data_IF_439521668509
#
_entry.id   IF_439521668509
#
_cell.length_a   1.000
_cell.length_b   1.000
_cell.length_c   1.000
_cell.angle_alpha   90.00
_cell.angle_beta   90.00
_cell.angle_gamma   90.00
#
_symmetry.space_group_name_H-M   'P 1'
#
loop_
_entity.id
_entity.type
_entity.pdbx_description
1 polymer ?
2 polymer ?
3 non-polymer ?
4 non-polymer ?
5 water ?
#
# COMPACT_ATOMS: atom_id res chain seq x y z
N UNK A 32 10.42 9.48 -26.53
CA UNK A 32 9.25 9.39 -25.65
C UNK A 32 9.51 8.53 -24.39
N UNK A 33 9.16 9.03 -23.18
CA UNK A 33 9.37 8.22 -21.97
C UNK A 33 8.25 7.18 -21.81
N UNK A 34 8.61 5.93 -21.44
CA UNK A 34 7.63 4.86 -21.21
C UNK A 34 6.80 5.19 -19.97
N UNK A 35 5.64 4.53 -19.82
CA UNK A 35 4.76 4.77 -18.68
C UNK A 35 5.39 4.30 -17.36
N UNK A 36 6.04 3.13 -17.36
CA UNK A 36 6.69 2.56 -16.16
C UNK A 36 7.91 3.44 -15.72
N UNK A 37 8.63 4.06 -16.67
CA UNK A 37 9.74 4.94 -16.34
C UNK A 37 9.23 6.22 -15.63
N UNK A 38 7.99 6.68 -15.98
CA UNK A 38 7.31 7.81 -15.35
C UNK A 38 6.86 7.43 -13.90
N UNK A 39 6.48 6.15 -13.67
CA UNK A 39 6.10 5.65 -12.34
C UNK A 39 7.38 5.50 -11.48
N UNK A 40 8.50 5.20 -12.14
CA UNK A 40 9.76 5.01 -11.46
C UNK A 40 10.30 6.33 -10.93
N UNK A 41 10.27 7.45 -11.71
CA UNK A 41 10.83 8.74 -11.24
C UNK A 41 10.04 9.36 -10.10
N UNK A 42 8.78 8.95 -9.91
CA UNK A 42 7.92 9.52 -8.87
C UNK A 42 7.97 8.67 -7.59
N UNK A 43 8.73 7.55 -7.63
CA UNK A 43 8.95 6.64 -6.51
C UNK A 43 9.53 7.48 -5.38
N UNK A 44 8.82 7.56 -4.24
CA UNK A 44 9.28 8.47 -3.18
C UNK A 44 10.53 7.99 -2.43
N UNK A 45 11.25 8.97 -1.88
CA UNK A 45 12.46 8.80 -1.06
C UNK A 45 12.14 7.96 0.19
N UNK A 46 13.14 7.25 0.73
CA UNK A 46 12.95 6.43 1.92
C UNK A 46 12.87 7.35 3.15
N UNK A 47 11.91 7.07 4.03
CA UNK A 47 11.70 7.83 5.26
C UNK A 47 12.26 7.06 6.44
N UNK A 48 12.89 7.77 7.38
CA UNK A 48 13.42 7.18 8.61
C UNK A 48 12.36 7.28 9.69
N UNK A 49 12.32 6.29 10.58
CA UNK A 49 11.35 6.19 11.67
C UNK A 49 11.66 7.11 12.84
N UNK A 50 12.91 7.54 12.97
CA UNK A 50 13.42 8.37 14.06
C UNK A 50 13.52 7.57 15.35
N UNK A 51 13.70 6.25 15.22
CA UNK A 51 13.77 5.29 16.33
C UNK A 51 15.14 5.24 17.04
N UNK A 52 15.14 5.65 18.33
CA UNK A 52 16.29 5.62 19.22
C UNK A 52 16.46 4.19 19.75
N UNK A 53 17.47 3.48 19.20
CA UNK A 53 17.80 2.10 19.55
C UNK A 53 18.66 1.96 20.84
N UNK A 54 19.02 3.10 21.49
CA UNK A 54 19.78 3.15 22.74
C UNK A 54 18.83 2.97 23.93
N UNK A 55 17.52 2.88 23.63
CA UNK A 55 16.41 2.69 24.55
C UNK A 55 15.85 1.28 24.19
N UNK A 56 15.48 0.42 25.15
CA UNK A 56 14.97 -0.91 24.77
C UNK A 56 13.64 -0.87 24.00
N UNK A 57 13.33 -1.98 23.30
CA UNK A 57 12.11 -2.11 22.51
C UNK A 57 10.95 -2.50 23.36
N UNK A 58 9.75 -2.23 22.86
CA UNK A 58 8.48 -2.72 23.41
C UNK A 58 7.48 -2.72 22.26
N UNK A 59 6.43 -3.55 22.35
CA UNK A 59 5.39 -3.64 21.32
C UNK A 59 4.67 -2.29 21.15
N UNK A 60 4.30 -1.67 22.26
CA UNK A 60 3.62 -0.36 22.31
C UNK A 60 4.49 0.73 21.70
N UNK A 61 5.80 0.75 22.01
CA UNK A 61 6.76 1.71 21.45
C UNK A 61 6.88 1.57 19.91
N UNK A 62 7.01 0.35 19.43
CA UNK A 62 7.16 0.09 18.00
C UNK A 62 5.89 0.49 17.21
N UNK A 63 4.69 0.03 17.68
CA UNK A 63 3.38 0.30 17.08
C UNK A 63 3.13 1.81 16.97
N UNK A 64 3.47 2.55 18.04
CA UNK A 64 3.39 4.01 18.17
C UNK A 64 4.26 4.75 17.15
N UNK A 65 5.56 4.36 17.06
CA UNK A 65 6.55 4.89 16.12
C UNK A 65 6.06 4.64 14.69
N UNK A 66 5.58 3.40 14.39
CA UNK A 66 5.11 3.01 13.07
C UNK A 66 3.91 3.82 12.58
N UNK A 67 3.01 4.22 13.50
CA UNK A 67 1.85 5.01 13.16
C UNK A 67 2.27 6.40 12.75
N UNK A 68 3.25 7.00 13.46
CA UNK A 68 3.81 8.33 13.13
C UNK A 68 4.53 8.29 11.77
N UNK A 69 5.29 7.22 11.52
CA UNK A 69 5.95 6.96 10.23
C UNK A 69 4.91 6.78 9.12
N UNK A 70 3.86 5.97 9.41
CA UNK A 70 2.73 5.67 8.53
C UNK A 70 2.04 6.91 7.98
N UNK A 71 1.79 7.89 8.86
CA UNK A 71 1.19 9.17 8.48
C UNK A 71 2.07 9.97 7.53
N UNK A 72 3.40 10.00 7.76
CA UNK A 72 4.37 10.68 6.90
C UNK A 72 4.49 10.00 5.55
N UNK A 73 4.38 8.67 5.54
CA UNK A 73 4.44 7.84 4.35
C UNK A 73 3.16 7.99 3.53
N UNK A 74 1.98 8.17 4.19
CA UNK A 74 0.69 8.38 3.52
C UNK A 74 0.63 9.78 2.90
N UNK A 75 1.16 10.81 3.60
CA UNK A 75 1.28 12.17 3.05
C UNK A 75 2.16 12.11 1.75
N UNK A 76 3.25 11.31 1.75
CA UNK A 76 4.12 11.17 0.58
C UNK A 76 3.41 10.43 -0.57
N UNK A 77 2.50 9.47 -0.22
CA UNK A 77 1.69 8.70 -1.18
C UNK A 77 0.66 9.60 -1.88
N UNK A 78 0.22 10.69 -1.22
CA UNK A 78 -0.69 11.67 -1.82
C UNK A 78 0.07 12.42 -2.92
N UNK A 79 1.31 12.88 -2.62
CA UNK A 79 2.17 13.61 -3.57
C UNK A 79 2.47 12.71 -4.78
N UNK A 80 2.71 11.42 -4.49
CA UNK A 80 3.03 10.36 -5.45
C UNK A 80 1.84 10.12 -6.38
N UNK A 81 0.62 9.88 -5.81
CA UNK A 81 -0.62 9.62 -6.56
C UNK A 81 -0.93 10.73 -7.56
N UNK A 82 -0.80 11.98 -7.13
CA UNK A 82 -1.02 13.18 -7.95
C UNK A 82 -0.12 13.22 -9.20
N UNK A 83 1.01 12.50 -9.18
CA UNK A 83 1.97 12.47 -10.29
C UNK A 83 1.85 11.21 -11.19
N UNK A 84 0.95 10.27 -10.86
CA UNK A 84 0.70 9.08 -11.65
C UNK A 84 -0.06 9.56 -12.90
N UNK A 85 0.49 9.32 -14.13
CA UNK A 85 -0.24 9.77 -15.34
C UNK A 85 -1.71 9.32 -15.34
N UNK A 86 -2.62 10.29 -15.51
CA UNK A 86 -4.06 10.03 -15.52
C UNK A 86 -4.80 10.31 -14.23
N UNK A 87 -4.19 10.01 -13.05
CA UNK A 87 -4.82 10.17 -11.72
C UNK A 87 -5.47 11.54 -11.46
N UNK A 88 -4.81 12.64 -11.81
CA UNK A 88 -5.36 13.98 -11.58
C UNK A 88 -6.57 14.29 -12.47
N UNK A 89 -6.78 13.51 -13.56
CA UNK A 89 -7.92 13.68 -14.48
C UNK A 89 -9.24 13.19 -13.88
N UNK A 90 -9.17 12.36 -12.82
CA UNK A 90 -10.33 11.84 -12.10
C UNK A 90 -10.93 12.96 -11.30
N UNK A 91 -12.22 12.87 -10.96
CA UNK A 91 -12.88 13.89 -10.14
C UNK A 91 -12.12 13.94 -8.79
N UNK A 92 -11.95 15.12 -8.20
CA UNK A 92 -11.25 15.26 -6.91
C UNK A 92 -11.76 14.26 -5.85
N UNK A 93 -13.10 14.06 -5.77
CA UNK A 93 -13.76 13.12 -4.87
C UNK A 93 -13.31 11.68 -5.10
N UNK A 94 -12.97 11.33 -6.36
CA UNK A 94 -12.50 9.99 -6.72
C UNK A 94 -11.06 9.82 -6.29
N UNK A 95 -10.25 10.90 -6.45
CA UNK A 95 -8.85 10.93 -6.01
C UNK A 95 -8.78 10.65 -4.51
N UNK A 96 -9.64 11.34 -3.72
CA UNK A 96 -9.77 11.17 -2.28
C UNK A 96 -10.20 9.75 -1.91
N UNK A 97 -11.21 9.21 -2.62
CA UNK A 97 -11.79 7.88 -2.43
C UNK A 97 -10.76 6.76 -2.59
N UNK A 98 -10.01 6.76 -3.70
CA UNK A 98 -8.99 5.75 -4.03
C UNK A 98 -7.86 5.74 -3.01
N UNK A 99 -7.44 6.95 -2.57
CA UNK A 99 -6.42 7.10 -1.53
C UNK A 99 -6.89 6.61 -0.15
N UNK A 100 -8.18 6.85 0.18
CA UNK A 100 -8.79 6.38 1.43
C UNK A 100 -8.95 4.86 1.49
N UNK A 101 -9.33 4.24 0.36
CA UNK A 101 -9.51 2.80 0.29
C UNK A 101 -8.20 2.04 0.28
N UNK A 102 -7.17 2.56 -0.42
CA UNK A 102 -5.95 1.80 -0.69
C UNK A 102 -4.69 2.11 0.13
N UNK A 103 -4.69 3.16 0.98
CA UNK A 103 -3.50 3.55 1.74
C UNK A 103 -2.79 2.38 2.43
N UNK A 104 -3.55 1.48 3.08
CA UNK A 104 -2.98 0.34 3.81
C UNK A 104 -2.33 -0.62 2.84
N UNK A 105 -2.98 -0.83 1.67
CA UNK A 105 -2.51 -1.71 0.62
C UNK A 105 -1.19 -1.18 0.05
N UNK A 106 -1.14 0.14 -0.20
CA UNK A 106 0.09 0.78 -0.68
C UNK A 106 1.21 0.68 0.39
N UNK A 107 0.88 0.96 1.68
CA UNK A 107 1.84 0.88 2.79
C UNK A 107 2.41 -0.52 2.95
N UNK A 108 1.53 -1.54 2.94
CA UNK A 108 1.94 -2.94 3.08
C UNK A 108 2.73 -3.46 1.88
N UNK A 109 2.32 -3.10 0.66
CA UNK A 109 3.03 -3.52 -0.55
C UNK A 109 4.44 -2.92 -0.60
N UNK A 110 4.57 -1.61 -0.35
CA UNK A 110 5.86 -0.93 -0.35
C UNK A 110 6.79 -1.48 0.74
N UNK A 111 6.23 -1.84 1.92
CA UNK A 111 6.97 -2.44 3.04
C UNK A 111 7.49 -3.83 2.64
N UNK A 112 6.69 -4.56 1.87
CA UNK A 112 7.03 -5.88 1.34
C UNK A 112 8.22 -5.77 0.41
N UNK A 113 8.20 -4.78 -0.51
CA UNK A 113 9.28 -4.50 -1.46
C UNK A 113 10.59 -4.20 -0.73
N UNK A 114 10.58 -3.22 0.22
CA UNK A 114 11.77 -2.83 0.98
C UNK A 114 12.34 -4.02 1.72
N UNK A 115 11.44 -4.88 2.27
CA UNK A 115 11.83 -6.06 3.03
C UNK A 115 12.45 -7.12 2.12
N UNK A 116 11.85 -7.34 0.95
CA UNK A 116 12.33 -8.22 -0.11
C UNK A 116 13.74 -7.80 -0.62
N UNK A 117 13.96 -6.49 -0.84
CA UNK A 117 15.24 -5.95 -1.30
C UNK A 117 16.33 -5.91 -0.23
N UNK A 118 15.94 -5.79 1.05
CA UNK A 118 16.87 -5.70 2.19
C UNK A 118 17.69 -6.96 2.39
N UNK A 119 17.00 -8.10 2.51
CA UNK A 119 17.62 -9.41 2.77
C UNK A 119 16.73 -10.54 2.26
N UNK A 120 17.29 -11.76 2.29
CA UNK A 120 16.57 -12.97 1.91
C UNK A 120 15.86 -13.48 3.16
N UNK A 121 16.31 -13.01 4.36
CA UNK A 121 15.79 -13.37 5.68
C UNK A 121 14.36 -12.86 5.91
N UNK A 122 13.68 -13.39 6.95
CA UNK A 122 12.31 -12.99 7.35
C UNK A 122 12.35 -11.74 8.25
N UNK A 123 12.65 -10.60 7.61
CA UNK A 123 12.72 -9.29 8.25
C UNK A 123 11.66 -8.34 7.70
N UNK A 124 11.35 -7.29 8.47
CA UNK A 124 10.45 -6.24 8.06
C UNK A 124 11.22 -4.94 8.10
N UNK A 125 11.50 -4.39 6.91
CA UNK A 125 12.25 -3.16 6.78
C UNK A 125 11.25 -2.01 6.71
N UNK A 126 10.77 -1.57 7.90
CA UNK A 126 9.82 -0.47 8.03
C UNK A 126 10.49 0.83 7.60
N UNK A 127 11.72 1.00 8.04
CA UNK A 127 12.57 2.15 7.73
C UNK A 127 14.04 1.67 7.93
N UNK A 128 15.08 2.40 7.43
CA UNK A 128 16.46 1.93 7.65
C UNK A 128 16.87 1.85 9.13
N UNK A 129 16.24 2.66 10.00
CA UNK A 129 16.46 2.71 11.46
C UNK A 129 15.46 1.86 12.28
N UNK A 130 14.56 1.12 11.61
CA UNK A 130 13.58 0.25 12.27
C UNK A 130 13.34 -1.01 11.44
N UNK A 131 14.27 -1.95 11.55
CA UNK A 131 14.19 -3.22 10.87
C UNK A 131 13.81 -4.24 11.94
N UNK A 132 12.70 -4.94 11.73
CA UNK A 132 12.24 -5.92 12.70
C UNK A 132 12.71 -7.32 12.25
N UNK A 133 13.75 -7.80 12.94
CA UNK A 133 14.38 -9.11 12.75
C UNK A 133 13.59 -10.22 13.48
N UNK A 134 14.10 -11.47 13.46
CA UNK A 134 13.47 -12.61 14.14
C UNK A 134 13.54 -12.48 15.69
N UNK A 135 14.54 -11.73 16.20
CA UNK A 135 14.74 -11.46 17.62
C UNK A 135 13.71 -10.45 18.14
N UNK A 136 13.38 -9.41 17.33
CA UNK A 136 12.39 -8.39 17.70
C UNK A 136 10.96 -8.95 17.60
N UNK A 137 10.79 -10.00 16.80
CA UNK A 137 9.52 -10.68 16.60
C UNK A 137 9.06 -11.47 17.85
N UNK A 138 10.00 -11.71 18.80
CA UNK A 138 9.75 -12.46 20.06
C UNK A 138 8.96 -11.61 21.05
N UNK A 139 8.86 -10.28 20.78
CA UNK A 139 8.13 -9.28 21.57
C UNK A 139 6.67 -9.70 21.62
N UNK A 140 5.97 -9.53 22.77
CA UNK A 140 4.57 -10.00 22.87
C UNK A 140 3.64 -9.36 21.85
N UNK A 141 2.85 -10.18 21.16
CA UNK A 141 1.85 -9.78 20.16
C UNK A 141 2.43 -9.21 18.85
N UNK A 142 3.77 -9.10 18.76
CA UNK A 142 4.48 -8.63 17.58
C UNK A 142 4.34 -9.58 16.38
N UNK A 143 4.61 -10.90 16.57
CA UNK A 143 4.54 -11.85 15.46
C UNK A 143 3.20 -11.89 14.74
N UNK A 144 2.10 -11.88 15.51
CA UNK A 144 0.77 -11.97 14.94
C UNK A 144 0.40 -10.79 14.05
N UNK A 145 0.95 -9.60 14.31
CA UNK A 145 0.64 -8.50 13.39
C UNK A 145 1.62 -8.48 12.21
N UNK A 146 2.90 -8.79 12.47
CA UNK A 146 4.02 -8.85 11.52
C UNK A 146 3.90 -9.94 10.45
N UNK A 147 3.25 -11.10 10.74
CA UNK A 147 3.12 -12.23 9.79
C UNK A 147 2.34 -11.90 8.53
N UNK A 148 1.30 -11.04 8.63
CA UNK A 148 0.50 -10.62 7.46
C UNK A 148 1.35 -9.74 6.54
N UNK A 149 2.26 -8.97 7.15
CA UNK A 149 3.20 -8.09 6.46
C UNK A 149 4.36 -8.94 5.87
N UNK A 150 4.81 -10.01 6.59
CA UNK A 150 5.85 -10.92 6.10
C UNK A 150 5.39 -11.72 4.88
N UNK A 151 4.08 -11.93 4.72
CA UNK A 151 3.48 -12.63 3.59
C UNK A 151 3.77 -11.93 2.27
N UNK A 152 3.71 -10.57 2.25
CA UNK A 152 3.97 -9.76 1.06
C UNK A 152 5.41 -9.97 0.56
N UNK A 153 6.42 -9.81 1.43
CA UNK A 153 7.80 -10.00 0.99
C UNK A 153 8.10 -11.44 0.61
N UNK A 154 7.44 -12.41 1.28
CA UNK A 154 7.57 -13.85 1.04
C UNK A 154 7.13 -14.16 -0.38
N UNK A 155 6.00 -13.58 -0.80
CA UNK A 155 5.44 -13.74 -2.14
C UNK A 155 6.28 -13.05 -3.21
N UNK A 156 6.92 -11.91 -2.88
CA UNK A 156 7.78 -11.19 -3.83
C UNK A 156 9.07 -11.97 -4.03
N UNK A 157 9.63 -12.58 -2.95
CA UNK A 157 10.83 -13.43 -3.00
C UNK A 157 10.51 -14.65 -3.89
N UNK A 158 9.46 -15.42 -3.51
CA UNK A 158 8.95 -16.63 -4.18
C UNK A 158 8.64 -16.41 -5.67
N UNK A 159 8.11 -15.23 -6.02
CA UNK A 159 7.75 -14.95 -7.41
C UNK A 159 8.84 -14.18 -8.18
N UNK A 160 9.94 -13.81 -7.47
CA UNK A 160 11.09 -13.06 -8.01
C UNK A 160 10.60 -11.87 -8.84
N UNK A 161 9.70 -11.08 -8.23
CA UNK A 161 9.06 -9.90 -8.79
C UNK A 161 10.14 -8.88 -9.11
N UNK A 162 10.03 -8.27 -10.31
CA UNK A 162 10.97 -7.27 -10.75
C UNK A 162 10.53 -5.86 -10.31
N UNK A 163 11.46 -4.89 -10.36
CA UNK A 163 11.22 -3.48 -10.04
C UNK A 163 10.09 -2.92 -10.91
N UNK A 164 10.12 -3.20 -12.22
CA UNK A 164 9.08 -2.74 -13.15
C UNK A 164 7.70 -3.33 -12.89
N UNK A 165 7.63 -4.64 -12.57
CA UNK A 165 6.36 -5.33 -12.27
C UNK A 165 5.76 -4.74 -11.00
N UNK A 166 6.62 -4.50 -9.97
CA UNK A 166 6.29 -3.92 -8.68
C UNK A 166 5.67 -2.54 -8.85
N UNK A 167 6.31 -1.65 -9.64
CA UNK A 167 5.83 -0.30 -9.93
C UNK A 167 4.45 -0.29 -10.60
N UNK A 168 4.17 -1.27 -11.48
CA UNK A 168 2.87 -1.39 -12.14
C UNK A 168 1.83 -1.93 -11.14
N UNK A 169 2.24 -2.94 -10.33
CA UNK A 169 1.42 -3.59 -9.31
C UNK A 169 1.01 -2.63 -8.20
N UNK A 170 1.95 -1.75 -7.74
CA UNK A 170 1.70 -0.73 -6.72
C UNK A 170 0.71 0.31 -7.23
N UNK A 171 0.82 0.74 -8.49
CA UNK A 171 -0.16 1.67 -9.09
C UNK A 171 -1.56 0.99 -9.18
N UNK A 172 -1.58 -0.32 -9.50
CA UNK A 172 -2.80 -1.12 -9.57
C UNK A 172 -3.46 -1.28 -8.19
N UNK A 173 -2.63 -1.34 -7.12
CA UNK A 173 -3.14 -1.41 -5.74
C UNK A 173 -3.84 -0.13 -5.37
N UNK A 174 -3.42 1.03 -5.89
CA UNK A 174 -4.12 2.30 -5.64
C UNK A 174 -5.57 2.24 -6.23
N UNK A 175 -5.75 1.50 -7.35
CA UNK A 175 -7.00 1.36 -8.10
C UNK A 175 -7.68 -0.03 -7.90
N UNK A 176 -7.49 -0.63 -6.72
CA UNK A 176 -8.03 -1.95 -6.38
C UNK A 176 -9.44 -1.94 -5.72
N UNK A 177 -9.93 -0.78 -5.23
CA UNK A 177 -11.26 -0.66 -4.59
C UNK A 177 -11.98 0.56 -5.08
N UNK A 178 -13.31 0.46 -5.16
CA UNK A 178 -14.20 1.54 -5.62
C UNK A 178 -15.46 1.57 -4.73
N UNK A 179 -16.22 2.69 -4.66
CA UNK A 179 -17.48 2.65 -3.89
C UNK A 179 -18.49 1.68 -4.52
N UNK A 180 -19.48 1.20 -3.71
CA UNK A 180 -20.55 0.29 -4.15
C UNK A 180 -21.16 0.76 -5.49
N UNK A 181 -21.50 2.06 -5.58
CA UNK A 181 -22.10 2.73 -6.73
C UNK A 181 -21.08 3.41 -7.66
N UNK A 182 -19.83 2.95 -7.60
CA UNK A 182 -18.73 3.44 -8.42
C UNK A 182 -18.32 4.88 -8.20
N UNK A 183 -17.38 5.35 -9.02
CA UNK A 183 -16.81 6.69 -9.00
C UNK A 183 -17.52 7.65 -9.93
N UNK A 184 -17.35 8.96 -9.68
CA UNK A 184 -17.92 10.04 -10.51
C UNK A 184 -17.33 10.05 -11.94
N UNK A 185 -16.09 9.51 -12.10
CA UNK A 185 -15.34 9.40 -13.36
C UNK A 185 -15.02 7.91 -13.56
N UNK A 186 -16.04 7.04 -13.42
CA UNK A 186 -15.87 5.59 -13.55
C UNK A 186 -15.34 5.16 -14.92
N UNK A 187 -15.94 5.69 -16.00
CA UNK A 187 -15.54 5.41 -17.39
C UNK A 187 -14.02 5.64 -17.55
N UNK A 188 -13.55 6.84 -17.16
CA UNK A 188 -12.16 7.24 -17.21
C UNK A 188 -11.27 6.34 -16.32
N UNK A 189 -11.76 6.00 -15.11
CA UNK A 189 -11.06 5.14 -14.17
C UNK A 189 -10.83 3.75 -14.76
N UNK A 190 -11.83 3.20 -15.45
CA UNK A 190 -11.71 1.88 -16.08
C UNK A 190 -10.67 1.92 -17.21
N UNK A 191 -10.58 3.07 -17.91
CA UNK A 191 -9.60 3.32 -18.96
C UNK A 191 -8.18 3.35 -18.35
N UNK A 192 -7.98 4.18 -17.27
CA UNK A 192 -6.72 4.33 -16.53
C UNK A 192 -6.28 2.97 -15.98
N UNK A 193 -7.21 2.25 -15.34
CA UNK A 193 -6.93 0.94 -14.76
C UNK A 193 -6.48 -0.08 -15.82
N UNK A 194 -7.16 -0.11 -16.98
CA UNK A 194 -6.83 -0.95 -18.14
C UNK A 194 -5.40 -0.68 -18.60
N UNK A 195 -5.05 0.61 -18.79
CA UNK A 195 -3.73 1.09 -19.20
C UNK A 195 -2.64 0.48 -18.29
N UNK A 196 -2.82 0.57 -16.93
CA UNK A 196 -1.85 0.02 -15.99
C UNK A 196 -1.86 -1.53 -15.94
N UNK A 197 -3.00 -2.19 -16.30
CA UNK A 197 -3.04 -3.67 -16.41
C UNK A 197 -2.13 -4.06 -17.61
N UNK A 198 -2.27 -3.34 -18.75
CA UNK A 198 -1.48 -3.53 -19.98
C UNK A 198 -0.01 -3.28 -19.66
N UNK A 199 0.26 -2.21 -18.88
CA UNK A 199 1.62 -1.85 -18.45
C UNK A 199 2.28 -2.96 -17.64
N UNK A 200 1.49 -3.69 -16.83
CA UNK A 200 1.97 -4.82 -16.04
C UNK A 200 2.31 -5.99 -16.99
N UNK A 201 1.49 -6.14 -18.05
CA UNK A 201 1.69 -7.14 -19.09
C UNK A 201 3.03 -6.97 -19.78
N UNK A 202 3.32 -5.73 -20.22
CA UNK A 202 4.57 -5.31 -20.87
C UNK A 202 5.81 -5.64 -20.02
N UNK A 203 5.73 -5.45 -18.69
CA UNK A 203 6.85 -5.73 -17.77
C UNK A 203 7.11 -7.22 -17.63
N UNK A 204 6.04 -8.04 -17.69
CA UNK A 204 6.08 -9.52 -17.63
C UNK A 204 6.81 -10.08 -18.89
N UNK A 205 6.40 -9.59 -20.08
CA UNK A 205 6.97 -9.94 -21.38
C UNK A 205 8.47 -9.58 -21.43
N UNK A 206 8.84 -8.39 -20.88
CA UNK A 206 10.22 -7.85 -20.77
C UNK A 206 11.19 -8.84 -20.10
N UNK A 207 10.63 -9.89 -19.48
CA UNK A 207 11.36 -10.98 -18.83
C UNK A 207 11.10 -12.25 -19.62
N UNK A 208 11.72 -12.32 -20.80
CA UNK A 208 11.64 -13.40 -21.79
C UNK A 208 11.97 -14.79 -21.17
N UNK A 209 10.96 -15.64 -20.96
CA UNK A 209 9.55 -15.33 -21.25
C UNK A 209 8.77 -16.34 -22.07
N UNK A 210 7.86 -15.79 -22.91
CA UNK A 210 6.89 -16.33 -23.88
C UNK A 210 6.64 -17.89 -23.86
N UNK A 211 5.36 -18.35 -23.88
CA UNK A 211 4.12 -17.57 -23.90
C UNK A 211 3.12 -18.07 -22.83
N UNK A 212 3.04 -19.41 -22.64
CA UNK A 212 2.20 -20.02 -21.59
C UNK A 212 2.88 -19.72 -20.25
N UNK A 213 4.19 -19.39 -20.31
CA UNK A 213 5.06 -18.99 -19.22
C UNK A 213 4.66 -17.58 -18.77
N UNK A 214 4.29 -16.72 -19.74
CA UNK A 214 3.86 -15.34 -19.52
C UNK A 214 2.48 -15.29 -18.90
N UNK A 215 1.51 -16.05 -19.47
CA UNK A 215 0.14 -16.15 -18.97
C UNK A 215 0.16 -16.60 -17.50
N UNK A 216 1.09 -17.53 -17.14
CA UNK A 216 1.26 -18.02 -15.77
C UNK A 216 1.86 -16.92 -14.87
N UNK A 217 2.75 -16.06 -15.43
CA UNK A 217 3.33 -14.95 -14.66
C UNK A 217 2.22 -13.93 -14.38
N UNK A 218 1.40 -13.60 -15.40
CA UNK A 218 0.28 -12.68 -15.23
C UNK A 218 -0.72 -13.25 -14.21
N UNK A 219 -1.01 -14.57 -14.28
CA UNK A 219 -1.91 -15.28 -13.37
C UNK A 219 -1.38 -15.14 -11.95
N UNK A 220 -0.09 -15.49 -11.73
CA UNK A 220 0.57 -15.44 -10.43
C UNK A 220 0.63 -14.04 -9.79
N UNK A 221 1.04 -13.01 -10.58
CA UNK A 221 1.14 -11.62 -10.09
C UNK A 221 -0.22 -11.01 -9.79
N UNK A 222 -1.24 -11.24 -10.67
CA UNK A 222 -2.61 -10.74 -10.43
C UNK A 222 -3.27 -11.52 -9.27
N UNK A 223 -2.78 -12.73 -8.94
CA UNK A 223 -3.27 -13.52 -7.80
C UNK A 223 -2.73 -12.89 -6.50
N UNK A 224 -1.46 -12.41 -6.52
CA UNK A 224 -0.84 -11.71 -5.38
C UNK A 224 -1.58 -10.37 -5.14
N UNK A 225 -1.94 -9.65 -6.24
CA UNK A 225 -2.70 -8.41 -6.19
C UNK A 225 -4.04 -8.64 -5.49
N UNK A 226 -4.75 -9.74 -5.85
CA UNK A 226 -6.02 -10.13 -5.24
C UNK A 226 -5.87 -10.45 -3.74
N UNK A 227 -4.79 -11.15 -3.36
CA UNK A 227 -4.54 -11.53 -1.95
C UNK A 227 -4.23 -10.33 -1.04
N UNK A 228 -3.95 -9.14 -1.62
CA UNK A 228 -3.68 -7.92 -0.85
C UNK A 228 -4.91 -7.48 -0.09
N UNK A 229 -6.12 -7.72 -0.66
CA UNK A 229 -7.41 -7.43 -0.03
C UNK A 229 -7.52 -8.18 1.30
N UNK A 230 -7.05 -9.45 1.33
CA UNK A 230 -7.02 -10.29 2.52
C UNK A 230 -5.95 -9.83 3.52
N UNK A 231 -4.79 -9.36 3.02
CA UNK A 231 -3.67 -8.85 3.84
C UNK A 231 -4.14 -7.58 4.54
N UNK A 232 -4.74 -6.66 3.78
CA UNK A 232 -5.30 -5.39 4.22
C UNK A 232 -6.42 -5.61 5.23
N UNK A 233 -7.28 -6.63 5.00
CA UNK A 233 -8.36 -6.91 5.94
C UNK A 233 -7.78 -7.22 7.32
N UNK A 234 -6.69 -8.01 7.37
CA UNK A 234 -6.05 -8.36 8.65
C UNK A 234 -5.34 -7.19 9.31
N UNK A 235 -4.70 -6.32 8.50
CA UNK A 235 -3.97 -5.13 8.95
C UNK A 235 -4.92 -4.08 9.48
N UNK A 236 -6.05 -3.86 8.78
CA UNK A 236 -7.09 -2.91 9.17
C UNK A 236 -7.84 -3.35 10.41
N UNK A 237 -7.92 -4.67 10.72
CA UNK A 237 -8.54 -5.13 11.98
C UNK A 237 -7.71 -4.61 13.17
N UNK A 238 -6.37 -4.70 13.06
CA UNK A 238 -5.41 -4.18 14.05
C UNK A 238 -5.50 -2.66 14.13
N UNK A 239 -5.46 -2.01 12.96
CA UNK A 239 -5.53 -0.58 12.79
C UNK A 239 -6.79 0.05 13.42
N UNK A 240 -7.97 -0.45 13.05
CA UNK A 240 -9.26 0.01 13.54
C UNK A 240 -9.43 -0.20 15.05
N UNK A 241 -8.96 -1.34 15.58
CA UNK A 241 -9.05 -1.65 17.02
C UNK A 241 -8.19 -0.72 17.82
N UNK A 242 -6.92 -0.54 17.41
CA UNK A 242 -5.97 0.31 18.12
C UNK A 242 -6.36 1.77 18.03
N UNK A 243 -7.04 2.18 16.94
CA UNK A 243 -7.54 3.55 16.77
C UNK A 243 -8.71 3.85 17.73
N UNK A 244 -9.77 3.00 17.65
CA UNK A 244 -11.01 3.11 18.41
C UNK A 244 -10.87 2.92 19.90
N UNK A 245 -10.04 1.97 20.36
CA UNK A 245 -9.90 1.72 21.79
C UNK A 245 -8.90 2.69 22.44
N UNK A 246 -9.43 3.78 23.02
CA UNK A 246 -8.61 4.84 23.62
C UNK A 246 -7.90 4.39 24.91
N UNK A 247 -8.35 3.28 25.53
CA UNK A 247 -7.69 2.74 26.72
C UNK A 247 -6.29 2.12 26.35
N UNK A 248 -6.07 1.83 25.03
CA UNK A 248 -4.80 1.30 24.53
C UNK A 248 -3.67 2.33 24.47
N UNK A 249 -4.02 3.63 24.47
CA UNK A 249 -3.08 4.76 24.38
C UNK A 249 -2.17 4.67 23.16
N UNK A 250 -2.74 4.23 22.02
CA UNK A 250 -2.04 4.11 20.75
C UNK A 250 -2.42 5.31 19.88
N UNK A 251 -1.49 6.24 19.73
CA UNK A 251 -1.65 7.45 18.95
C UNK A 251 -1.52 7.21 17.44
N UNK A 252 -2.33 7.93 16.69
CA UNK A 252 -2.33 7.98 15.24
C UNK A 252 -2.22 9.45 14.85
N UNK A 253 -1.31 9.81 13.91
CA UNK A 253 -1.21 11.21 13.48
C UNK A 253 -2.47 11.65 12.71
N UNK A 254 -2.68 12.98 12.56
CA UNK A 254 -3.83 13.59 11.87
C UNK A 254 -4.18 12.88 10.54
N UNK A 255 -3.17 12.60 9.70
CA UNK A 255 -3.34 11.97 8.39
C UNK A 255 -4.07 10.65 8.50
N UNK A 256 -3.61 9.75 9.40
CA UNK A 256 -4.20 8.43 9.58
C UNK A 256 -5.52 8.50 10.32
N UNK A 257 -5.60 9.29 11.42
CA UNK A 257 -6.84 9.46 12.20
C UNK A 257 -8.02 9.87 11.30
N UNK A 258 -7.81 10.84 10.40
CA UNK A 258 -8.77 11.35 9.44
C UNK A 258 -9.25 10.27 8.47
N UNK A 259 -8.32 9.54 7.83
CA UNK A 259 -8.66 8.49 6.89
C UNK A 259 -9.43 7.37 7.58
N UNK A 260 -8.95 6.93 8.76
CA UNK A 260 -9.56 5.87 9.57
C UNK A 260 -10.99 6.24 9.98
N UNK A 261 -11.20 7.45 10.53
CA UNK A 261 -12.51 7.95 10.94
C UNK A 261 -13.52 7.88 9.76
N UNK A 262 -13.04 8.18 8.55
CA UNK A 262 -13.84 8.18 7.33
C UNK A 262 -14.14 6.76 6.78
N UNK A 263 -13.14 5.88 6.85
CA UNK A 263 -13.21 4.52 6.36
C UNK A 263 -13.97 3.54 7.24
N UNK A 264 -13.88 3.66 8.59
CA UNK A 264 -14.56 2.73 9.51
C UNK A 264 -16.06 2.54 9.11
N UNK A 265 -16.91 3.60 9.03
CA UNK A 265 -18.30 3.38 8.60
C UNK A 265 -18.46 2.76 7.20
N UNK A 266 -17.55 3.04 6.25
CA UNK A 266 -17.61 2.50 4.88
C UNK A 266 -17.45 0.96 4.83
N UNK A 267 -16.81 0.35 5.85
CA UNK A 267 -16.64 -1.11 5.99
C UNK A 267 -17.87 -1.74 6.69
N UNK A 268 -18.74 -0.91 7.30
CA UNK A 268 -19.93 -1.41 8.01
C UNK A 268 -21.23 -1.23 7.19
N UNK A 269 -21.22 -0.35 6.17
CA UNK A 269 -22.35 -0.04 5.31
C UNK A 269 -22.21 -0.69 3.92
N UNK A 270 -21.21 -1.56 3.79
CA UNK A 270 -20.88 -2.25 2.54
C UNK A 270 -20.43 -1.34 1.42
N UNK A 271 -20.10 -0.10 1.73
CA UNK A 271 -19.67 0.87 0.74
C UNK A 271 -18.21 0.66 0.28
N UNK A 272 -17.95 -0.51 -0.33
CA UNK A 272 -16.65 -0.94 -0.86
C UNK A 272 -16.82 -2.12 -1.81
N UNK A 273 -16.36 -1.94 -3.05
CA UNK A 273 -16.35 -2.95 -4.10
C UNK A 273 -14.87 -3.22 -4.36
N UNK A 274 -14.38 -4.34 -3.81
CA UNK A 274 -12.99 -4.74 -3.94
C UNK A 274 -12.83 -5.43 -5.29
N UNK A 275 -12.10 -4.79 -6.21
CA UNK A 275 -11.87 -5.32 -7.55
C UNK A 275 -10.93 -6.52 -7.51
N UNK A 276 -11.30 -7.58 -8.24
CA UNK A 276 -10.54 -8.83 -8.35
C UNK A 276 -10.27 -9.16 -9.80
N UNK A 277 -9.16 -9.88 -10.05
CA UNK A 277 -8.77 -10.34 -11.40
C UNK A 277 -9.30 -11.76 -11.60
N UNK A 278 -9.40 -12.53 -10.50
CA UNK A 278 -9.85 -13.91 -10.46
C UNK A 278 -11.07 -13.98 -9.55
N UNK A 279 -12.19 -14.54 -10.06
CA UNK A 279 -13.44 -14.68 -9.31
C UNK A 279 -13.53 -16.06 -8.67
N UNK B 2 -15.34 15.10 7.67
CA UNK B 2 -14.67 15.86 6.61
C UNK B 2 -13.17 15.55 6.53
N UNK B 3 -12.67 15.27 5.31
CA UNK B 3 -11.26 14.95 5.14
C UNK B 3 -10.44 16.17 4.76
N UNK B 4 -10.29 17.08 5.73
CA UNK B 4 -9.61 18.37 5.63
C UNK B 4 -8.16 18.30 5.17
N UNK B 5 -7.33 17.44 5.81
CA UNK B 5 -5.92 17.31 5.45
C UNK B 5 -5.73 16.70 4.07
N UNK B 6 -6.45 15.59 3.78
CA UNK B 6 -6.38 14.91 2.48
C UNK B 6 -6.82 15.84 1.34
N UNK B 7 -7.91 16.62 1.52
CA UNK B 7 -8.37 17.56 0.52
C UNK B 7 -7.29 18.62 0.28
N UNK B 8 -6.70 19.16 1.40
CA UNK B 8 -5.65 20.18 1.33
C UNK B 8 -4.45 19.68 0.51
N UNK B 9 -4.00 18.45 0.77
CA UNK B 9 -2.86 17.85 0.09
C UNK B 9 -3.14 17.57 -1.39
N UNK B 10 -4.39 17.33 -1.77
CA UNK B 10 -4.71 17.12 -3.19
C UNK B 10 -4.86 18.49 -3.89
N UNK B 11 -5.51 19.48 -3.24
CA UNK B 11 -5.70 20.84 -3.77
C UNK B 11 -4.42 21.71 -3.82
N UNK B 12 -3.50 21.61 -2.83
CA UNK B 12 -2.24 22.37 -2.82
C UNK B 12 -1.36 22.10 -4.06
N UNK B 13 -0.36 22.97 -4.31
CA UNK B 13 0.59 22.77 -5.41
C UNK B 13 1.73 21.91 -4.89
N UNK B 14 1.99 20.76 -5.59
CA UNK B 14 2.96 19.69 -5.27
C UNK B 14 2.23 18.45 -4.68
X LIG C 1 -2.45 -2.05 25.99
X LIG C 1 -1.46 -2.39 24.86
X LIG C 1 -3.46 -3.47 23.60
X LIG C 1 -3.99 -4.71 22.90
X LIG C 1 -3.12 -5.05 21.66
X LIG C 1 -1.69 -5.27 22.16
X LIG C 1 -0.96 -5.81 20.95
X LIG C 1 -2.01 -6.78 20.38
X LIG C 1 -3.36 -6.44 21.03
X LIG C 1 -3.28 -3.93 20.60
X LIG C 1 -1.38 -1.09 24.04
X LIG C 1 -2.40 -2.98 27.21
X LIG C 1 -0.98 -3.09 27.73
X LIG C 1 -0.05 -3.64 26.65
X LIG C 1 -0.04 -2.70 25.42
X LIG C 1 0.94 -3.21 24.34
X LIG C 1 0.39 -4.25 23.35
X LIG C 1 -1.06 -4.03 22.86
X LIG C 1 -1.98 -3.62 24.04
X LIG C 1 -4.60 -6.67 20.13
X LIG C 1 -5.90 -6.74 20.93
X LIG C 1 -4.47 -7.92 19.25
X LIG C 1 -5.61 -8.12 18.25
X LIG C 1 -5.75 -9.57 17.80
X LIG C 1 -4.22 -11.45 18.20
X LIG C 1 -4.42 -12.82 18.86
X LIG C 1 -4.85 -13.89 17.83
X LIG C 1 -5.53 -16.12 17.40
X LIG C 1 -5.45 -15.46 19.68
X LIG C 1 -7.15 -14.59 18.21
X LIG C 1 -5.27 -10.53 18.60
X LIG C 1 -5.73 -14.99 18.30
X LIG C 1 -6.32 -9.81 16.75
X LIG C 1 -0.95 -3.87 28.93
X LIG C 1 0.58 -5.53 23.98
X LIG C 1 -4.07 -5.79 23.84
X LIG D 1 3.50 2.18 8.82
X LIG D 1 4.68 2.17 8.21
X LIG D 1 4.95 1.19 7.14
X LIG D 1 3.91 0.20 6.78
X LIG D 1 2.71 0.26 7.37
X LIG D 1 1.67 -0.79 6.97
X LIG D 1 1.18 -1.54 8.22
X LIG D 1 0.77 -0.60 9.37
X LIG D 1 1.95 0.38 9.72
X LIG D 1 2.36 1.26 8.48
X LIG D 1 1.67 1.21 11.00
X LIG D 1 1.14 0.38 12.20
X LIG D 1 -0.08 -0.50 11.85
X LIG D 1 0.36 -1.40 10.62
X LIG D 1 -0.76 -2.44 10.52
X LIG D 1 -1.13 -2.71 12.01
X LIG D 1 -0.42 -1.62 12.89
X LIG D 1 -1.33 0.38 11.57
X LIG D 1 1.27 2.23 7.95
X LIG D 1 -1.28 -1.11 14.05
X LIG D 1 -0.64 -0.35 15.18
X LIG D 1 -0.73 -4.13 12.39
X LIG D 1 3.06 -0.43 10.00
X LIG D 1 6.00 1.23 6.55
X LIG D 1 0.78 2.31 10.77
X LIG D 1 0.74 -2.22 13.46
X LIG D 1 -2.47 -1.32 14.12
X LIG D 1 -1.61 0.39 15.93
#
# INVERSE_FOLDING_TARGET
>A
GSIQQATTGVSQETSENPGDKTIVPATLPQLTPTLVSLLEVIEPEVLYAGYDSSVPDSTWRIMTTLNMLGGRQVIAAVKWAKAIPGFRNLHLDDQMTLLQYSWMSLMAFALGWRSYRQSSANLLCFAPDLIINEQRMTLPDMYDQCKHMLYVSSELHRLQVSYEEYLCMKTLLLLSSVPKDGLKSQELFDEIRMTYIKELGKAIVKREGNSSQNWQRFYQLTKLLDSMHEVVENLLNYCFQTFLDKTMSIEFPEMLAEIITNQIPKYSNGNIKKLLFHQK
>B
KENALLRYLLDKDD
>C hetero
1 CPS C1 C2 C3 C4 C5 C6 C7 C8 C9 C10 C11 C12 C13 C14 C15 C16 C17 C18 C19 C20 C21 C22 C23 C24 C25 C26 C27 C28 C29 C30 N1 N2 O1 O2 O3 O4
>D hetero
1 DEX C1 C2 C3 C4 C5 C6 C7 C8 C9 C10 C11 C12 C13 C14 C15 C16 C17 C18 C19 C20 C21 C22 F1 O1 O2 O3 O4 O5
#
